data_IF_918368699963
#
_entry.id   IF_918368699963
#
_cell.length_a   1.000
_cell.length_b   1.000
_cell.length_c   1.000
_cell.angle_alpha   90.00
_cell.angle_beta   90.00
_cell.angle_gamma   90.00
#
_symmetry.space_group_name_H-M   'P 1'
#
loop_
_entity.id
_entity.type
_entity.pdbx_description
1 polymer ?
#
# COMPACT_ATOMS: atom_id res chain seq x y z
N UNK A 1 -16.01 57.02 -60.31
CA UNK A 1 -15.63 56.08 -60.02
C UNK A 1 -14.33 56.41 -59.19
N UNK A 2 -14.11 55.94 -57.82
CA UNK A 2 -13.11 55.08 -57.40
C UNK A 2 -13.34 54.30 -56.51
N UNK A 3 -12.33 53.02 -56.54
CA UNK A 3 -12.47 51.27 -56.24
C UNK A 3 -12.63 51.57 -54.53
N UNK A 4 -13.51 50.40 -54.45
CA UNK A 4 -13.68 49.72 -53.28
C UNK A 4 -12.65 48.64 -52.49
N UNK A 5 -11.93 49.42 -51.62
CA UNK A 5 -11.18 48.10 -50.73
C UNK A 5 -11.76 47.53 -50.01
N UNK A 6 -11.89 46.12 -50.31
CA UNK A 6 -12.26 45.13 -49.37
C UNK A 6 -11.68 45.05 -48.14
N UNK A 7 -11.89 45.34 -46.82
CA UNK A 7 -11.76 44.54 -45.69
C UNK A 7 -11.61 43.46 -45.21
N UNK A 8 -10.19 42.55 -45.46
CA UNK A 8 -10.59 40.92 -45.40
C UNK A 8 -10.53 40.76 -44.11
N UNK A 9 -11.45 40.34 -43.22
CA UNK A 9 -12.10 39.47 -42.06
C UNK A 9 -11.33 38.23 -41.80
N UNK A 10 -10.29 38.65 -41.07
CA UNK A 10 -9.23 37.33 -40.53
C UNK A 10 -10.32 36.30 -39.46
N UNK A 11 -11.08 35.29 -40.08
CA UNK A 11 -11.28 33.97 -39.73
C UNK A 11 -10.72 33.96 -37.84
N UNK A 12 -11.13 33.71 -36.79
CA UNK A 12 -10.52 33.63 -35.61
C UNK A 12 -10.67 31.84 -35.72
N UNK A 13 -9.84 31.01 -35.19
CA UNK A 13 -9.85 29.79 -34.92
C UNK A 13 -10.63 29.00 -33.63
N UNK A 14 -11.19 27.91 -33.61
CA UNK A 14 -11.82 27.66 -32.38
C UNK A 14 -10.97 26.93 -31.40
N UNK A 15 -11.38 28.09 -30.15
CA UNK A 15 -10.90 27.62 -28.61
C UNK A 15 -11.59 26.23 -28.53
N UNK A 16 -12.51 25.61 -28.81
CA UNK A 16 -12.86 24.41 -28.24
C UNK A 16 -11.87 23.20 -28.79
N UNK A 17 -10.54 23.24 -29.32
CA UNK A 17 -9.92 21.91 -29.32
C UNK A 17 -9.26 22.31 -27.99
N UNK A 18 -8.76 23.59 -27.37
CA UNK A 18 -8.06 23.31 -25.94
C UNK A 18 -8.94 22.64 -24.86
N UNK A 19 -9.97 22.33 -24.49
CA UNK A 19 -11.20 22.15 -23.62
C UNK A 19 -11.11 20.46 -23.70
N UNK A 20 -11.31 20.20 -24.99
CA UNK A 20 -11.27 18.66 -25.07
C UNK A 20 -10.35 17.97 -24.74
N UNK A 21 -9.01 18.52 -24.74
CA UNK A 21 -7.84 17.86 -23.88
C UNK A 21 -7.84 18.13 -22.16
N UNK A 22 -8.37 19.06 -22.15
CA UNK A 22 -8.95 19.30 -20.13
C UNK A 22 -9.68 18.39 -19.74
N UNK A 23 -10.44 17.92 -20.43
CA UNK A 23 -11.92 17.03 -20.20
C UNK A 23 -11.71 15.52 -20.53
N UNK A 24 -10.35 15.59 -21.28
CA UNK A 24 -9.97 14.11 -21.21
C UNK A 24 -9.86 13.27 -19.92
N UNK A 25 -10.69 13.55 -18.80
CA UNK A 25 -10.19 12.83 -17.44
C UNK A 25 -9.94 11.15 -17.47
N UNK A 26 -10.49 10.59 -18.63
CA UNK A 26 -9.91 9.06 -18.98
C UNK A 26 -8.12 8.88 -19.29
N UNK A 27 -8.03 10.23 -19.80
CA UNK A 27 -6.09 9.91 -19.93
C UNK A 27 -5.79 10.74 -19.02
N UNK A 28 -6.25 11.14 -17.99
CA UNK A 28 -5.70 11.69 -17.11
C UNK A 28 -5.34 10.95 -16.03
N UNK A 29 -6.58 10.59 -15.80
CA UNK A 29 -6.77 9.58 -14.22
C UNK A 29 -5.80 7.96 -14.86
N UNK A 30 -5.17 7.76 -15.83
CA UNK A 30 -5.23 6.33 -16.49
C UNK A 30 -6.06 5.17 -15.98
N UNK A 31 -7.57 5.75 -16.58
CA UNK A 31 -8.87 4.82 -15.54
C UNK A 31 -8.70 3.25 -15.99
N UNK A 32 -7.99 3.09 -17.47
CA UNK A 32 -7.59 1.64 -17.84
C UNK A 32 -6.70 1.12 -17.11
N UNK A 33 -5.84 1.60 -16.60
CA UNK A 33 -4.51 0.99 -15.80
C UNK A 33 -5.15 0.75 -14.26
N UNK A 34 -5.87 2.55 -13.57
CA UNK A 34 -6.58 1.99 -12.53
C UNK A 34 -7.71 1.40 -12.52
N UNK A 35 -8.37 0.70 -13.57
CA UNK A 35 -9.55 -0.04 -13.24
C UNK A 35 -8.83 -1.57 -13.30
N UNK A 36 -7.96 -2.16 -14.53
CA UNK A 36 -6.88 -3.32 -14.34
C UNK A 36 -6.63 -3.57 -12.59
N UNK A 37 -5.77 -2.34 -12.01
CA UNK A 37 -5.79 -2.35 -10.87
C UNK A 37 -6.12 -2.76 -9.70
N UNK A 38 -7.27 -2.54 -10.41
CA UNK A 38 -8.44 -1.98 -9.17
C UNK A 38 -9.07 -4.25 -9.00
N UNK A 39 -8.94 -4.07 -10.63
CA UNK A 39 -9.39 -5.59 -10.53
C UNK A 39 -8.28 -6.76 -10.08
N UNK A 40 -7.47 -6.67 -10.44
CA UNK A 40 -6.10 -7.55 -10.10
C UNK A 40 -6.57 -7.48 -8.26
N UNK A 41 -6.83 -6.25 -7.30
CA UNK A 41 -6.50 -6.11 -6.17
C UNK A 41 -8.02 -6.68 -5.91
N UNK A 42 -9.09 -6.50 -6.72
CA UNK A 42 -10.27 -7.02 -6.05
C UNK A 42 -10.32 -8.69 -6.43
N UNK A 43 -9.36 -9.27 -7.29
CA UNK A 43 -9.43 -10.45 -7.50
C UNK A 43 -8.26 -11.25 -6.40
N UNK A 44 -7.54 -10.76 -5.79
CA UNK A 44 -6.45 -10.40 -4.98
C UNK A 44 -7.29 -10.92 -3.16
N UNK A 45 -8.42 -9.87 -3.29
CA UNK A 45 -9.49 -9.57 -1.59
C UNK A 45 -10.11 -10.84 -1.82
N UNK A 46 -10.88 -11.43 -3.46
CA UNK A 46 -12.17 -12.44 -3.71
C UNK A 46 -11.29 -13.68 -2.80
N UNK A 47 -10.09 -13.75 -3.53
CA UNK A 47 -8.92 -15.08 -2.89
C UNK A 47 -8.93 -15.31 -1.51
N UNK A 48 -8.64 -13.95 -0.77
CA UNK A 48 -8.07 -13.80 0.93
C UNK A 48 -9.41 -14.12 1.31
N UNK A 49 -10.91 -13.83 0.66
CA UNK A 49 -12.15 -14.00 1.48
C UNK A 49 -12.61 -15.10 1.02
N UNK A 50 -12.60 -15.59 -0.33
CA UNK A 50 -13.19 -17.26 -0.76
C UNK A 50 -12.27 -18.49 0.49
N UNK A 51 -12.42 -19.51 0.94
CA UNK A 51 -11.95 -19.91 2.01
C UNK A 51 -11.14 -21.06 1.11
N UNK A 52 -10.03 -20.77 1.49
CA UNK A 52 -9.17 -21.63 0.61
C UNK A 52 -9.24 -22.94 1.01
N UNK A 53 -9.52 -23.65 -0.08
CA UNK A 53 -9.89 -25.00 -0.51
C UNK A 53 -8.68 -26.29 -0.44
N UNK A 54 -7.18 -25.33 -0.79
CA UNK A 54 -6.27 -25.90 -0.81
C UNK A 54 -5.80 -26.43 0.55
N UNK A 55 -5.30 -27.94 0.66
CA UNK A 55 -4.78 -28.25 1.60
C UNK A 55 -3.56 -27.21 2.15
N UNK A 56 -3.56 -26.61 3.04
CA UNK A 56 -2.91 -25.82 3.86
C UNK A 56 -1.92 -26.80 4.78
N UNK A 57 -0.82 -26.97 3.90
CA UNK A 57 0.35 -27.67 4.33
C UNK A 57 0.72 -26.84 5.79
N UNK A 58 0.55 -28.03 6.88
CA UNK A 58 0.97 -27.82 8.16
C UNK A 58 2.15 -28.37 8.29
N UNK A 59 2.83 -27.93 7.62
CA UNK A 59 4.25 -27.75 8.13
C UNK A 59 4.81 -26.77 9.28
N UNK A 60 5.76 -28.03 10.18
CA UNK A 60 6.20 -27.38 11.48
C UNK A 60 6.87 -26.54 11.16
N UNK A 61 7.75 -26.08 12.34
CA UNK A 61 9.00 -25.04 12.41
C UNK A 61 10.09 -25.84 12.14
N UNK A 62 10.30 -26.89 12.14
CA UNK A 62 11.23 -27.47 12.28
C UNK A 62 11.49 -27.95 10.89
N UNK A 63 10.56 -28.42 10.04
CA UNK A 63 10.37 -28.77 8.86
C UNK A 63 10.38 -27.72 8.09
N UNK A 64 10.08 -26.50 8.28
CA UNK A 64 10.48 -25.06 7.69
C UNK A 64 11.57 -24.76 7.56
N UNK A 65 12.82 -24.91 8.42
CA UNK A 65 13.55 -24.35 8.93
C UNK A 65 14.98 -25.82 8.13
N UNK A 66 14.13 -26.68 8.39
CA UNK A 66 14.88 -28.19 7.77
C UNK A 66 15.03 -27.77 5.96
N UNK A 67 13.43 -27.59 5.41
CA UNK A 67 13.86 -26.86 3.75
C UNK A 67 14.64 -25.78 3.39
N UNK A 68 14.47 -24.88 4.72
CA UNK A 68 15.12 -23.63 4.05
C UNK A 68 16.27 -23.53 4.16
N UNK A 69 17.21 -24.60 4.88
CA UNK A 69 18.74 -24.90 4.82
C UNK A 69 18.98 -23.97 6.23
N UNK A 70 18.39 -23.84 7.04
CA UNK A 70 18.62 -22.18 7.73
C UNK A 70 19.46 -23.01 8.77
N UNK A 71 20.65 -22.41 8.75
CA UNK A 71 21.65 -22.72 10.19
C UNK A 71 20.99 -21.95 11.40
N UNK A 72 21.24 -22.22 12.82
CA UNK A 72 21.03 -21.68 13.94
C UNK A 72 20.90 -20.16 14.00
N UNK A 73 22.23 -20.02 13.77
CA UNK A 73 22.68 -18.74 13.62
C UNK A 73 21.85 -17.45 12.74
N UNK A 74 21.88 -18.34 11.80
CA UNK A 74 21.08 -17.39 10.59
C UNK A 74 19.88 -16.78 10.67
N UNK A 75 19.29 -18.35 11.69
CA UNK A 75 17.61 -18.07 11.68
C UNK A 75 17.63 -16.74 12.74
N UNK A 76 18.41 -16.36 14.02
CA UNK A 76 18.22 -15.64 14.89
C UNK A 76 18.68 -14.14 14.82
N UNK A 77 19.84 -14.15 13.60
CA UNK A 77 20.20 -12.79 12.84
C UNK A 77 18.94 -12.40 12.09
N UNK A 78 18.02 -12.92 11.39
CA UNK A 78 16.96 -12.90 10.61
C UNK A 78 15.64 -12.78 11.16
N UNK A 79 15.41 -13.21 12.00
CA UNK A 79 15.01 -12.74 13.73
C UNK A 79 14.76 -11.45 13.77
N UNK A 80 16.34 -10.73 14.43
CA UNK A 80 16.17 -9.71 14.46
C UNK A 80 16.00 -8.31 13.59
N UNK A 81 16.19 -8.72 12.43
CA UNK A 81 16.51 -7.82 11.16
C UNK A 81 14.65 -7.85 10.63
N UNK A 82 13.72 -8.38 11.17
CA UNK A 82 12.43 -8.51 10.78
C UNK A 82 11.82 -8.11 12.43
N UNK A 83 13.06 -8.14 13.05
CA UNK A 83 12.17 -6.85 14.55
C UNK A 83 12.26 -5.29 14.54
N UNK A 84 13.65 -5.48 13.72
CA UNK A 84 13.93 -3.60 13.32
C UNK A 84 13.28 -2.86 12.33
N UNK A 85 12.96 -4.08 10.90
CA UNK A 85 12.20 -3.22 10.23
C UNK A 85 11.11 -3.06 10.29
N UNK A 86 10.51 -3.93 11.28
CA UNK A 86 9.09 -3.74 11.69
C UNK A 86 9.02 -2.26 12.75
N UNK A 87 10.40 -2.19 13.23
CA UNK A 87 10.37 -0.91 14.25
C UNK A 87 10.46 0.12 12.97
N UNK A 88 11.50 0.25 12.21
CA UNK A 88 11.66 1.39 11.09
C UNK A 88 10.32 1.53 10.48
N UNK A 89 9.38 0.93 9.93
CA UNK A 89 8.07 0.75 9.58
C UNK A 89 7.41 1.45 10.30
N UNK A 90 7.38 1.01 11.47
CA UNK A 90 6.11 1.85 12.38
C UNK A 90 6.72 3.68 13.12
N UNK A 91 7.79 3.58 12.76
CA UNK A 91 8.43 5.13 12.61
C UNK A 91 8.35 5.76 11.81
N UNK A 92 8.32 5.17 10.88
CA UNK A 92 7.84 6.10 9.25
C UNK A 92 6.06 6.35 10.25
N UNK A 93 5.26 5.19 9.88
CA UNK A 93 3.83 5.26 10.25
C UNK A 93 3.83 6.18 10.93
N UNK A 94 4.34 6.60 12.12
CA UNK A 94 4.21 7.69 13.59
C UNK A 94 4.55 8.70 12.17
N UNK A 95 5.25 9.07 12.02
CA UNK A 95 5.76 10.32 11.07
C UNK A 95 5.25 11.25 10.00
N UNK A 96 4.22 10.00 9.34
CA UNK A 96 3.76 10.68 8.70
C UNK A 96 1.97 10.51 9.11
N UNK A 97 1.71 9.92 10.37
CA UNK A 97 0.64 10.80 11.31
C UNK A 97 0.44 11.71 11.70
N UNK A 98 1.57 12.14 11.95
CA UNK A 98 2.30 13.68 12.44
C UNK A 98 1.80 14.63 11.54
N UNK A 99 2.75 14.24 10.19
CA UNK A 99 2.37 14.92 8.73
C UNK A 99 0.96 14.76 8.61
N UNK A 100 0.24 13.75 8.80
CA UNK A 100 -0.99 14.03 8.31
C UNK A 100 -2.17 15.03 9.26
N UNK A 101 -1.70 14.69 10.69
CA UNK A 101 -2.37 15.88 11.41
C UNK A 101 -2.22 17.19 11.73
N UNK A 102 -0.79 17.86 10.43
CA UNK A 102 -0.20 18.95 10.41
C UNK A 102 -1.50 19.48 9.19
N UNK A 103 -0.97 18.32 7.38
CA UNK A 103 -2.10 18.47 6.91
C UNK A 103 -3.64 18.67 7.11
N UNK A 104 -4.21 18.35 8.12
CA UNK A 104 -5.21 18.36 8.62
C UNK A 104 -5.46 19.54 8.64
N UNK A 105 -4.67 20.70 9.66
CA UNK A 105 -4.42 21.79 10.14
C UNK A 105 -4.66 22.96 8.91
N UNK A 106 -3.94 22.29 8.02
CA UNK A 106 -3.63 23.46 6.68
C UNK A 106 -4.93 23.17 5.62
N UNK A 107 -5.85 22.94 6.27
CA UNK A 107 -6.99 22.20 4.89
C UNK A 107 -6.89 21.24 3.83
N UNK A 108 -5.10 20.95 3.60
CA UNK A 108 -4.55 20.11 2.26
C UNK A 108 -5.38 19.09 2.16
N UNK A 109 -6.74 19.23 2.08
CA UNK A 109 -7.55 17.37 2.06
C UNK A 109 -6.87 16.69 1.27
N UNK A 110 -6.85 16.84 -0.27
CA UNK A 110 -6.00 16.01 -0.56
C UNK A 110 -4.55 15.25 -0.29
N UNK A 111 -4.10 15.72 -0.08
CA UNK A 111 -2.50 15.63 1.03
C UNK A 111 -2.61 14.89 1.92
N UNK A 112 -3.63 14.90 2.74
CA UNK A 112 -4.22 14.03 4.08
C UNK A 112 -4.60 13.00 3.32
N UNK A 113 -5.58 13.17 2.33
CA UNK A 113 -6.12 11.57 1.74
C UNK A 113 -4.94 10.51 1.06
N UNK A 114 -3.56 11.45 0.39
CA UNK A 114 -2.78 10.60 0.05
C UNK A 114 -1.58 9.96 1.02
N UNK A 115 -1.68 11.06 2.64
CA UNK A 115 -1.05 10.20 3.53
C UNK A 115 -1.40 9.25 4.06
N UNK A 116 -2.89 9.33 4.49
CA UNK A 116 -3.79 7.92 4.96
C UNK A 116 -3.25 6.69 4.70
N UNK A 117 -3.36 7.36 2.79
CA UNK A 117 -3.31 5.83 2.34
C UNK A 117 -1.64 5.43 2.61
N UNK A 118 -0.63 6.18 2.97
CA UNK A 118 0.78 5.74 3.48
C UNK A 118 1.28 5.26 4.51
N UNK A 119 -0.07 6.06 5.98
CA UNK A 119 0.19 5.51 6.86
C UNK A 119 -0.82 4.22 6.80
N UNK A 120 -1.59 3.99 6.68
CA UNK A 120 -2.36 2.35 5.91
C UNK A 120 -0.95 1.14 5.57
N UNK A 121 -0.30 1.86 4.89
CA UNK A 121 0.71 0.99 4.15
C UNK A 121 1.76 0.31 5.15
N UNK A 122 2.08 1.55 5.90
CA UNK A 122 3.19 1.27 6.59
C UNK A 122 3.13 0.73 7.68
N UNK A 123 1.59 0.60 8.66
CA UNK A 123 1.54 0.10 9.58
C UNK A 123 1.03 -1.70 8.49
N UNK A 124 0.41 -1.66 8.08
CA UNK A 124 0.43 -2.66 7.35
C UNK A 124 2.01 -3.79 6.95
N UNK A 125 2.88 -3.03 6.69
CA UNK A 125 4.08 -3.89 6.91
C UNK A 125 4.58 -4.28 7.81
N UNK A 126 4.34 -2.74 8.76
CA UNK A 126 4.88 -3.33 10.12
C UNK A 126 4.10 -4.02 10.90
N UNK A 127 2.92 -4.42 10.69
CA UNK A 127 2.31 -5.62 11.15
C UNK A 127 2.98 -6.82 10.47
N UNK A 128 2.98 -6.90 9.19
CA UNK A 128 3.34 -8.27 8.33
C UNK A 128 5.05 -7.92 9.56
N UNK A 129 5.52 -7.45 9.16
CA UNK A 129 7.24 -7.58 9.76
C UNK A 129 7.16 -8.53 11.30
N UNK A 130 6.07 -7.58 12.32
CA UNK A 130 6.23 -8.37 13.27
C UNK A 130 5.71 -9.82 13.45
N UNK A 131 4.62 -10.25 12.87
CA UNK A 131 4.26 -11.16 12.91
C UNK A 131 5.35 -12.08 12.32
N UNK A 132 6.16 -11.84 11.45
CA UNK A 132 6.89 -12.98 10.95
C UNK A 132 7.79 -13.32 12.56
N UNK A 133 8.12 -11.53 12.94
CA UNK A 133 9.11 -12.47 14.13
C UNK A 133 8.47 -12.81 15.04
N UNK A 134 7.66 -13.01 15.61
CA UNK A 134 6.87 -13.31 16.51
C UNK A 134 6.25 -15.30 16.03
N UNK A 135 6.40 -15.47 14.86
CA UNK A 135 6.43 -16.85 14.61
C UNK A 135 7.99 -17.62 14.44
N UNK A 136 8.75 -16.85 14.50
CA UNK A 136 9.94 -17.14 14.83
C UNK A 136 10.69 -17.04 15.69
N UNK A 137 10.15 -16.25 16.97
CA UNK A 137 9.86 -16.59 18.81
C UNK A 137 9.39 -17.18 19.02
N UNK A 138 8.28 -17.79 18.27
CA UNK A 138 7.19 -18.71 19.24
C UNK A 138 7.43 -19.94 18.15
N UNK A 139 8.27 -20.41 17.34
CA UNK A 139 9.16 -21.63 16.79
C UNK A 139 7.58 -22.34 16.47
N UNK A 140 6.66 -21.64 15.96
CA UNK A 140 5.10 -21.77 15.58
C UNK A 140 4.58 -20.98 14.28
N UNK A 141 4.23 -21.90 13.54
CA UNK A 141 3.53 -22.04 11.77
C UNK A 141 2.42 -21.74 12.43
N UNK A 142 1.22 -20.48 11.65
CA UNK A 142 0.16 -20.33 11.39
C UNK A 142 -0.51 -19.99 12.83
N UNK A 143 0.35 -19.21 13.40
CA UNK A 143 -0.31 -18.22 14.67
C UNK A 143 -1.79 -17.61 13.71
N UNK A 144 -2.82 -17.63 15.01
CA UNK A 144 -4.23 -16.52 14.76
C UNK A 144 -3.55 -14.95 14.81
N UNK A 145 -4.42 -14.26 14.38
CA UNK A 145 -4.48 -13.07 14.50
C UNK A 145 -4.74 -12.59 16.13
N UNK A 146 -5.17 -13.10 16.34
CA UNK A 146 -5.71 -13.10 17.96
C UNK A 146 -4.29 -13.58 19.39
N UNK A 147 -3.55 -14.59 18.34
CA UNK A 147 -2.61 -14.65 19.19
C UNK A 147 -1.28 -13.89 19.20
N UNK A 148 -1.76 -12.77 18.10
CA UNK A 148 -0.31 -11.95 17.94
C UNK A 148 -1.02 -10.65 18.61
N UNK A 149 -2.27 -10.57 18.81
CA UNK A 149 -2.12 -9.33 19.48
C UNK A 149 -2.25 -9.68 21.15
N UNK A 150 -2.55 -10.96 21.55
CA UNK A 150 -1.90 -10.88 22.60
C UNK A 150 -0.55 -11.29 23.38
N UNK A 151 0.10 -11.31 22.05
CA UNK A 151 1.81 -11.50 22.32
C UNK A 151 1.82 -10.14 22.13
N UNK A 152 1.83 -9.21 22.39
CA UNK A 152 1.78 -7.75 22.00
C UNK A 152 1.37 -7.21 23.51
N UNK A 153 0.09 -7.48 24.06
CA UNK A 153 -0.25 -6.96 24.98
C UNK A 153 0.61 -7.65 25.91
N UNK A 154 0.90 -8.93 26.16
CA UNK A 154 1.26 -9.84 27.11
C UNK A 154 3.20 -8.98 27.11
N UNK A 155 3.60 -8.59 26.37
CA UNK A 155 5.04 -7.55 26.28
C UNK A 155 4.74 -6.67 27.25
N UNK A 156 3.91 -6.52 27.68
CA UNK A 156 3.68 -5.00 28.43
C UNK A 156 2.98 -5.20 30.19
N UNK A 157 3.53 -6.94 30.68
CA UNK A 157 3.25 -7.03 32.02
C UNK A 157 4.90 -7.95 32.33
#
# INVERSE_FOLDING_TARGET
MPETKKVDTQKRKPIKKFFKSFVDVKKWSSYDEVSANTKNTWGLFRRLFSRATGEVRRETYEEAVVRLGLNEEQAIARKNNFLYSSLVYAAFALGFLIYFIYSLIHLRLLAAGLTIMLIVLMSLAAYREHFWYMQMQKKKLGCDFHEWLAFILRRQV
#
